data_IF_869717525120
#
_entry.id   IF_869717525120
#
_cell.length_a   1.000
_cell.length_b   1.000
_cell.length_c   1.000
_cell.angle_alpha   90.00
_cell.angle_beta   90.00
_cell.angle_gamma   90.00
#
_symmetry.space_group_name_H-M   'P 1'
#
loop_
_entity.id
_entity.type
_entity.pdbx_description
1 polymer ?
2 non-polymer ?
3 non-polymer ?
4 non-polymer ?
5 water ?
#
# COMPACT_ATOMS: atom_id res chain seq x y z
N UNK A 9 7.34 24.88 12.15
CA UNK A 9 6.68 24.35 10.95
C UNK A 9 5.22 24.00 11.25
N UNK A 10 4.33 24.29 10.28
CA UNK A 10 2.92 23.95 10.40
C UNK A 10 2.73 22.46 10.70
N UNK A 11 1.76 22.16 11.56
CA UNK A 11 1.38 20.77 11.75
C UNK A 11 0.52 20.30 10.58
N UNK A 12 0.54 18.98 10.35
CA UNK A 12 -0.27 18.36 9.32
C UNK A 12 -1.07 17.25 9.97
N UNK A 13 -2.39 17.31 9.80
CA UNK A 13 -3.29 16.34 10.40
C UNK A 13 -3.97 15.50 9.35
N UNK A 14 -4.26 14.25 9.71
CA UNK A 14 -5.05 13.36 8.86
C UNK A 14 -6.47 13.41 9.40
N UNK A 15 -7.40 13.90 8.58
CA UNK A 15 -8.78 14.05 9.04
C UNK A 15 -9.69 12.93 8.54
N UNK A 16 -9.28 12.19 7.52
CA UNK A 16 -10.02 10.99 7.13
C UNK A 16 -9.05 10.07 6.40
N UNK A 17 -9.37 8.78 6.40
CA UNK A 17 -8.48 7.77 5.86
C UNK A 17 -9.28 6.51 5.57
N UNK A 18 -9.35 6.10 4.30
CA UNK A 18 -10.16 4.94 3.93
C UNK A 18 -9.44 4.12 2.86
N UNK A 19 -9.96 2.92 2.61
CA UNK A 19 -9.43 2.08 1.55
C UNK A 19 -10.57 1.24 0.98
N UNK A 20 -10.45 0.86 -0.30
CA UNK A 20 -11.31 -0.19 -0.83
C UNK A 20 -10.91 -1.53 -0.21
N UNK A 21 -11.77 -2.55 -0.25
CA UNK A 21 -11.27 -3.90 -0.06
C UNK A 21 -10.31 -4.22 -1.20
N UNK A 22 -9.47 -5.23 -0.99
CA UNK A 22 -8.51 -5.60 -2.01
C UNK A 22 -9.00 -6.84 -2.74
N UNK A 23 -9.02 -6.76 -4.06
CA UNK A 23 -9.39 -7.89 -4.88
C UNK A 23 -8.18 -8.73 -5.28
N UNK A 24 -8.44 -10.01 -5.51
CA UNK A 24 -7.41 -10.93 -5.96
C UNK A 24 -7.12 -10.72 -7.44
N UNK A 25 -5.98 -11.23 -7.88
CA UNK A 25 -5.58 -11.10 -9.28
C UNK A 25 -6.62 -11.78 -10.18
N UNK A 26 -7.11 -11.05 -11.19
CA UNK A 26 -8.20 -11.48 -12.06
C UNK A 26 -9.47 -11.80 -11.28
N UNK A 27 -9.62 -11.22 -10.10
CA UNK A 27 -10.72 -11.50 -9.18
C UNK A 27 -11.81 -10.46 -9.23
N UNK A 28 -12.37 -10.15 -8.05
CA UNK A 28 -13.63 -9.44 -7.96
C UNK A 28 -13.57 -8.02 -8.51
N UNK A 29 -12.39 -7.39 -8.46
CA UNK A 29 -12.22 -6.03 -8.95
C UNK A 29 -11.53 -5.97 -10.29
N UNK A 30 -11.34 -7.11 -10.96
CA UNK A 30 -10.54 -7.10 -12.17
C UNK A 30 -11.19 -6.29 -13.29
N UNK A 31 -12.50 -6.06 -13.22
CA UNK A 31 -13.21 -5.24 -14.19
C UNK A 31 -13.42 -3.80 -13.80
N UNK A 32 -12.84 -3.35 -12.68
CA UNK A 32 -12.99 -2.00 -12.17
C UNK A 32 -11.64 -1.30 -12.31
N UNK A 33 -11.49 -0.37 -13.25
CA UNK A 33 -10.17 0.22 -13.51
C UNK A 33 -9.56 0.89 -12.27
N UNK A 34 -8.22 0.92 -12.23
CA UNK A 34 -7.52 1.54 -11.12
C UNK A 34 -8.06 2.94 -10.81
N UNK A 35 -8.31 3.74 -11.85
CA UNK A 35 -8.76 5.11 -11.62
C UNK A 35 -10.14 5.14 -10.97
N UNK A 36 -10.99 4.16 -11.28
CA UNK A 36 -12.29 4.11 -10.63
C UNK A 36 -12.15 3.62 -9.18
N UNK A 37 -11.24 2.67 -8.92
CA UNK A 37 -10.96 2.32 -7.53
C UNK A 37 -10.44 3.53 -6.76
N UNK A 38 -9.57 4.34 -7.40
CA UNK A 38 -9.13 5.57 -6.75
C UNK A 38 -10.30 6.50 -6.49
N UNK A 39 -11.22 6.63 -7.45
CA UNK A 39 -12.41 7.45 -7.25
C UNK A 39 -13.23 6.99 -6.04
N UNK A 40 -13.40 5.67 -5.89
CA UNK A 40 -14.18 5.15 -4.76
C UNK A 40 -13.49 5.51 -3.45
N UNK A 41 -12.16 5.37 -3.39
CA UNK A 41 -11.46 5.67 -2.15
C UNK A 41 -11.51 7.16 -1.84
N UNK A 42 -11.28 8.00 -2.85
CA UNK A 42 -11.29 9.44 -2.59
C UNK A 42 -12.68 9.89 -2.15
N UNK A 43 -13.73 9.43 -2.87
CA UNK A 43 -15.07 9.81 -2.46
C UNK A 43 -15.37 9.32 -1.06
N UNK A 44 -14.90 8.11 -0.74
CA UNK A 44 -15.12 7.59 0.60
C UNK A 44 -14.47 8.45 1.67
N UNK A 45 -13.26 8.95 1.38
CA UNK A 45 -12.56 9.79 2.35
C UNK A 45 -13.29 11.11 2.56
N UNK A 46 -13.82 11.70 1.48
CA UNK A 46 -14.61 12.92 1.62
C UNK A 46 -15.89 12.67 2.39
N UNK A 47 -16.57 11.56 2.06
CA UNK A 47 -17.87 11.26 2.65
C UNK A 47 -17.78 11.02 4.16
N UNK A 48 -16.65 10.47 4.64
CA UNK A 48 -16.51 10.19 6.07
C UNK A 48 -16.62 11.46 6.91
N UNK A 49 -16.21 12.60 6.37
CA UNK A 49 -16.22 13.86 7.10
C UNK A 49 -17.16 14.88 6.47
N UNK A 50 -18.02 14.44 5.54
CA UNK A 50 -18.98 15.31 4.86
C UNK A 50 -18.30 16.56 4.31
N UNK A 51 -17.15 16.37 3.69
CA UNK A 51 -16.34 17.51 3.26
C UNK A 51 -16.82 18.04 1.92
N UNK A 52 -17.02 19.35 1.84
CA UNK A 52 -17.28 20.01 0.57
C UNK A 52 -16.11 19.73 -0.37
N UNK A 53 -16.33 19.05 -1.50
CA UNK A 53 -15.19 18.69 -2.36
C UNK A 53 -14.36 19.87 -2.81
N UNK A 54 -14.96 21.07 -2.88
CA UNK A 54 -14.19 22.22 -3.34
C UNK A 54 -13.16 22.69 -2.32
N UNK A 55 -13.16 22.14 -1.10
CA UNK A 55 -12.10 22.49 -0.17
C UNK A 55 -10.77 21.84 -0.53
N UNK A 56 -10.79 20.79 -1.35
CA UNK A 56 -9.56 20.06 -1.69
C UNK A 56 -8.75 20.85 -2.72
N UNK A 57 -7.48 21.11 -2.41
CA UNK A 57 -6.68 21.98 -3.27
C UNK A 57 -5.72 21.24 -4.19
N UNK A 58 -5.53 19.93 -3.97
CA UNK A 58 -4.65 19.12 -4.79
C UNK A 58 -4.96 17.67 -4.45
N UNK A 59 -4.56 16.78 -5.36
CA UNK A 59 -4.76 15.35 -5.22
C UNK A 59 -3.48 14.69 -5.69
N UNK A 60 -2.84 13.91 -4.82
CA UNK A 60 -1.66 13.11 -5.20
C UNK A 60 -2.03 11.64 -5.06
N UNK A 61 -1.93 10.88 -6.15
CA UNK A 61 -2.24 9.46 -6.09
C UNK A 61 -1.05 8.62 -6.55
N UNK A 62 -0.61 7.70 -5.71
CA UNK A 62 0.37 6.71 -6.13
C UNK A 62 -0.24 5.75 -7.15
N UNK A 63 0.58 5.35 -8.13
CA UNK A 63 0.10 4.50 -9.22
C UNK A 63 1.31 4.00 -9.97
N UNK A 64 1.66 2.72 -9.84
CA UNK A 64 2.94 2.25 -10.36
C UNK A 64 2.84 1.88 -11.83
N UNK A 65 1.70 1.33 -12.24
CA UNK A 65 1.56 0.70 -13.56
C UNK A 65 0.46 1.46 -14.30
N UNK A 66 0.85 2.56 -14.93
CA UNK A 66 -0.09 3.51 -15.50
C UNK A 66 -0.49 3.18 -16.93
N UNK A 67 0.13 2.18 -17.55
CA UNK A 67 -0.09 1.94 -18.97
C UNK A 67 -1.55 1.59 -19.24
N UNK A 68 -2.12 2.28 -20.24
CA UNK A 68 -3.47 2.00 -20.69
C UNK A 68 -4.56 2.53 -19.79
N UNK A 69 -4.21 3.22 -18.70
CA UNK A 69 -5.24 3.83 -17.86
C UNK A 69 -5.82 5.08 -18.48
N UNK A 70 -5.23 5.58 -19.56
CA UNK A 70 -5.71 6.81 -20.16
C UNK A 70 -4.99 8.02 -19.60
N UNK A 71 -5.29 9.16 -20.22
CA UNK A 71 -4.60 10.41 -19.88
C UNK A 71 -4.91 10.84 -18.45
N UNK A 72 -3.87 11.31 -17.74
CA UNK A 72 -4.00 11.89 -16.40
C UNK A 72 -4.76 10.98 -15.45
N UNK A 73 -4.21 9.82 -15.11
CA UNK A 73 -4.91 8.90 -14.19
C UNK A 73 -5.34 9.56 -12.89
N UNK A 74 -4.54 10.46 -12.31
CA UNK A 74 -4.98 11.05 -11.06
C UNK A 74 -6.17 11.98 -11.26
N UNK A 75 -6.27 12.63 -12.43
CA UNK A 75 -7.46 13.43 -12.71
C UNK A 75 -8.69 12.55 -12.84
N UNK A 76 -8.54 11.42 -13.53
CA UNK A 76 -9.69 10.51 -13.68
C UNK A 76 -10.21 10.07 -12.32
N UNK A 77 -9.32 9.75 -11.39
CA UNK A 77 -9.76 9.37 -10.05
C UNK A 77 -10.45 10.53 -9.35
N UNK A 78 -9.87 11.72 -9.41
CA UNK A 78 -10.44 12.87 -8.71
C UNK A 78 -11.81 13.23 -9.27
N UNK A 79 -11.94 13.36 -10.59
CA UNK A 79 -13.23 13.71 -11.17
C UNK A 79 -14.26 12.61 -10.92
N UNK A 80 -13.83 11.34 -10.97
CA UNK A 80 -14.74 10.25 -10.68
C UNK A 80 -15.25 10.25 -9.26
N UNK A 81 -14.46 10.80 -8.33
CA UNK A 81 -14.86 10.91 -6.92
C UNK A 81 -15.79 12.08 -6.66
N UNK A 82 -16.03 12.92 -7.67
CA UNK A 82 -16.87 14.09 -7.49
C UNK A 82 -16.14 15.35 -7.13
N UNK A 83 -14.80 15.34 -7.15
CA UNK A 83 -14.08 16.60 -7.00
C UNK A 83 -14.31 17.45 -8.25
N UNK A 84 -14.34 18.78 -8.09
CA UNK A 84 -14.62 19.65 -9.25
C UNK A 84 -13.44 19.71 -10.22
N UNK A 85 -13.74 20.18 -11.43
CA UNK A 85 -12.70 20.32 -12.46
C UNK A 85 -11.74 21.44 -12.16
N UNK A 86 -11.91 22.13 -11.04
CA UNK A 86 -10.94 23.13 -10.58
C UNK A 86 -9.87 22.51 -9.67
N UNK A 87 -9.87 21.19 -9.48
CA UNK A 87 -8.93 20.51 -8.59
C UNK A 87 -7.68 20.06 -9.35
N UNK A 88 -6.49 20.58 -9.03
CA UNK A 88 -5.25 20.01 -9.60
C UNK A 88 -5.03 18.57 -9.14
N UNK A 89 -4.35 17.78 -9.98
CA UNK A 89 -4.09 16.37 -9.65
C UNK A 89 -2.75 15.91 -10.22
N UNK A 90 -2.08 15.00 -9.52
CA UNK A 90 -0.79 14.44 -9.96
C UNK A 90 -0.69 12.96 -9.55
N UNK A 91 -0.13 12.14 -10.42
CA UNK A 91 0.14 10.74 -10.10
C UNK A 91 1.62 10.55 -9.78
N UNK A 92 1.93 9.77 -8.74
CA UNK A 92 3.31 9.60 -8.29
C UNK A 92 3.71 8.14 -8.33
N UNK A 93 4.96 7.89 -8.70
CA UNK A 93 5.47 6.53 -8.88
C UNK A 93 6.83 6.41 -8.19
N UNK A 94 6.81 5.83 -6.99
CA UNK A 94 7.97 5.35 -6.26
C UNK A 94 7.81 3.84 -6.04
N UNK A 95 7.34 3.15 -7.08
CA UNK A 95 7.03 1.71 -7.05
C UNK A 95 6.18 1.44 -5.81
N UNK A 96 6.49 0.40 -5.04
CA UNK A 96 5.59 0.08 -3.93
C UNK A 96 5.50 1.19 -2.83
N UNK A 97 6.41 2.16 -2.81
CA UNK A 97 6.30 3.22 -1.82
C UNK A 97 5.39 4.36 -2.31
N UNK A 98 4.84 4.23 -3.53
CA UNK A 98 4.11 5.34 -4.16
C UNK A 98 3.04 5.95 -3.27
N UNK A 99 2.17 5.13 -2.67
CA UNK A 99 1.09 5.71 -1.87
C UNK A 99 1.60 6.42 -0.63
N UNK A 100 2.69 5.93 -0.05
CA UNK A 100 3.24 6.63 1.10
C UNK A 100 3.93 7.92 0.68
N UNK A 101 4.67 7.86 -0.45
CA UNK A 101 5.32 9.06 -0.96
C UNK A 101 4.30 10.13 -1.31
N UNK A 102 3.13 9.71 -1.83
CA UNK A 102 2.06 10.68 -2.09
C UNK A 102 1.66 11.41 -0.81
N UNK A 103 1.47 10.66 0.28
CA UNK A 103 1.11 11.28 1.56
C UNK A 103 2.21 12.21 2.05
N UNK A 104 3.47 11.79 1.94
CA UNK A 104 4.60 12.62 2.38
C UNK A 104 4.67 13.91 1.57
N UNK A 105 4.58 13.81 0.25
CA UNK A 105 4.61 15.00 -0.61
C UNK A 105 3.45 15.93 -0.30
N UNK A 106 2.28 15.36 -0.01
CA UNK A 106 1.15 16.19 0.35
C UNK A 106 1.38 16.91 1.67
N UNK A 107 1.98 16.21 2.64
CA UNK A 107 2.32 16.86 3.91
C UNK A 107 3.30 18.00 3.67
N UNK A 108 4.25 17.81 2.76
CA UNK A 108 5.20 18.87 2.46
C UNK A 108 4.52 20.06 1.83
N UNK A 109 3.49 19.83 1.00
CA UNK A 109 2.73 20.95 0.44
C UNK A 109 2.02 21.75 1.52
N UNK A 110 1.53 21.07 2.57
CA UNK A 110 0.93 21.80 3.70
C UNK A 110 2.01 22.55 4.48
N UNK A 111 3.12 21.89 4.80
CA UNK A 111 4.17 22.53 5.58
C UNK A 111 4.81 23.70 4.84
N UNK A 112 4.87 23.62 3.50
CA UNK A 112 5.45 24.69 2.69
C UNK A 112 4.52 25.89 2.59
N UNK A 113 3.30 25.78 3.10
CA UNK A 113 2.35 26.88 3.11
C UNK A 113 1.45 26.96 1.91
N UNK A 114 1.49 25.98 1.02
CA UNK A 114 0.84 26.14 -0.28
C UNK A 114 -0.58 25.66 -0.31
N UNK A 115 -0.95 24.68 0.52
CA UNK A 115 -2.33 24.19 0.57
C UNK A 115 -2.74 24.01 2.02
N UNK A 116 -4.06 24.12 2.26
CA UNK A 116 -4.65 23.87 3.56
C UNK A 116 -5.38 22.53 3.63
N UNK A 117 -5.76 21.96 2.49
CA UNK A 117 -6.45 20.68 2.46
C UNK A 117 -6.06 19.98 1.18
N UNK A 118 -5.71 18.70 1.29
CA UNK A 118 -5.15 17.96 0.16
C UNK A 118 -5.49 16.49 0.32
N UNK A 119 -5.75 15.81 -0.80
CA UNK A 119 -6.01 14.37 -0.83
C UNK A 119 -4.73 13.66 -1.24
N UNK A 120 -4.38 12.58 -0.53
CA UNK A 120 -3.23 11.76 -0.93
C UNK A 120 -3.60 10.30 -0.77
N UNK A 121 -3.15 9.47 -1.71
CA UNK A 121 -3.46 8.05 -1.62
C UNK A 121 -2.79 7.30 -2.74
N UNK A 122 -3.42 6.20 -3.17
CA UNK A 122 -2.83 5.38 -4.21
C UNK A 122 -3.85 4.42 -4.75
N UNK A 123 -3.52 3.85 -5.91
CA UNK A 123 -4.47 3.01 -6.63
C UNK A 123 -3.70 2.08 -7.55
N UNK A 124 -4.24 0.89 -7.77
CA UNK A 124 -3.62 -0.04 -8.69
C UNK A 124 -4.66 -1.07 -9.11
N UNK A 125 -4.69 -1.38 -10.40
CA UNK A 125 -5.41 -2.57 -10.85
C UNK A 125 -4.39 -3.41 -11.60
N UNK A 126 -3.82 -4.39 -10.89
CA UNK A 126 -2.79 -5.22 -11.51
C UNK A 126 -3.40 -6.16 -12.54
N UNK A 127 -4.68 -6.53 -12.36
CA UNK A 127 -5.37 -7.38 -13.33
C UNK A 127 -5.43 -6.73 -14.72
N UNK A 128 -5.48 -5.40 -14.78
CA UNK A 128 -5.68 -4.69 -16.05
C UNK A 128 -4.38 -4.19 -16.67
N UNK A 129 -3.23 -4.55 -16.14
CA UNK A 129 -1.98 -4.04 -16.72
C UNK A 129 -1.77 -4.71 -18.06
N UNK A 130 -1.48 -3.98 -19.12
CA UNK A 130 -1.36 -4.61 -20.44
C UNK A 130 -0.02 -5.30 -20.64
N UNK A 131 0.06 -6.03 -21.76
CA UNK A 131 1.32 -6.42 -22.38
C UNK A 131 1.72 -5.37 -23.42
N UNK A 132 3.02 -5.29 -23.69
CA UNK A 132 3.60 -4.23 -24.52
C UNK A 132 4.21 -4.80 -25.78
N UNK A 133 4.02 -4.11 -26.90
CA UNK A 133 4.74 -4.41 -28.14
C UNK A 133 5.30 -3.12 -28.71
N UNK A 134 6.52 -3.18 -29.25
CA UNK A 134 7.03 -2.05 -30.05
C UNK A 134 6.35 -2.11 -31.40
N UNK A 135 5.32 -1.28 -31.58
CA UNK A 135 4.59 -1.34 -32.83
C UNK A 135 5.11 -0.45 -33.94
N UNK A 136 6.05 0.45 -33.64
CA UNK A 136 6.50 1.47 -34.58
C UNK A 136 7.62 1.00 -35.46
N UNK A 137 8.44 0.10 -34.94
CA UNK A 137 9.58 -0.47 -35.64
C UNK A 137 9.19 -1.89 -36.00
N UNK A 138 8.94 -2.10 -37.29
CA UNK A 138 8.69 -3.45 -37.77
C UNK A 138 9.87 -4.37 -37.57
N UNK A 139 9.57 -5.67 -37.58
CA UNK A 139 10.59 -6.71 -37.54
C UNK A 139 10.50 -7.45 -38.86
N UNK A 140 11.52 -7.28 -39.71
CA UNK A 140 11.42 -7.79 -41.08
C UNK A 140 11.39 -9.32 -41.10
N UNK A 141 12.06 -9.97 -40.18
CA UNK A 141 12.11 -11.44 -40.16
C UNK A 141 12.47 -11.86 -38.74
N UNK A 142 11.61 -12.66 -38.12
CA UNK A 142 11.89 -13.11 -36.78
C UNK A 142 10.70 -12.98 -35.84
N UNK A 143 10.71 -13.78 -34.77
CA UNK A 143 9.63 -13.72 -33.79
C UNK A 143 9.65 -12.38 -33.05
N UNK A 144 8.47 -11.97 -32.56
CA UNK A 144 8.30 -10.72 -31.83
C UNK A 144 7.86 -11.06 -30.41
N UNK A 145 8.34 -10.30 -29.44
CA UNK A 145 8.02 -10.54 -28.05
C UNK A 145 7.07 -9.48 -27.54
N UNK A 146 6.03 -9.91 -26.81
CA UNK A 146 5.12 -9.01 -26.09
C UNK A 146 5.46 -9.14 -24.62
N UNK A 147 5.97 -8.07 -24.02
CA UNK A 147 6.39 -8.11 -22.63
C UNK A 147 5.19 -7.90 -21.72
N UNK A 148 5.05 -8.74 -20.70
CA UNK A 148 4.05 -8.52 -19.67
C UNK A 148 4.39 -7.25 -18.89
N UNK A 149 3.50 -6.24 -18.91
CA UNK A 149 3.82 -4.99 -18.24
C UNK A 149 4.00 -5.12 -16.74
N UNK A 150 3.27 -6.06 -16.13
CA UNK A 150 3.44 -6.32 -14.69
C UNK A 150 4.86 -6.77 -14.39
N UNK A 151 5.35 -7.73 -15.16
CA UNK A 151 6.70 -8.24 -14.93
C UNK A 151 7.74 -7.20 -15.31
N UNK A 152 7.53 -6.48 -16.42
CA UNK A 152 8.57 -5.58 -16.94
C UNK A 152 8.70 -4.33 -16.08
N UNK A 153 7.58 -3.69 -15.74
CA UNK A 153 7.65 -2.43 -15.01
C UNK A 153 7.44 -2.59 -13.52
N UNK A 154 6.78 -3.67 -13.10
CA UNK A 154 6.45 -3.80 -11.69
C UNK A 154 7.39 -4.69 -10.89
N UNK A 155 7.72 -5.87 -11.41
CA UNK A 155 8.26 -6.96 -10.59
C UNK A 155 9.68 -7.38 -10.93
N UNK A 156 10.30 -6.79 -11.96
CA UNK A 156 11.63 -7.20 -12.38
C UNK A 156 12.64 -6.10 -12.02
N UNK A 157 13.70 -6.49 -11.32
CA UNK A 157 14.78 -5.54 -11.05
C UNK A 157 15.52 -5.22 -12.35
N UNK A 158 15.68 -3.91 -12.63
CA UNK A 158 16.30 -3.50 -13.88
C UNK A 158 17.72 -4.02 -14.00
N UNK A 159 18.50 -3.93 -12.92
CA UNK A 159 19.95 -4.08 -13.02
C UNK A 159 20.34 -5.56 -13.10
N UNK A 160 19.62 -6.41 -12.37
CA UNK A 160 19.88 -7.85 -12.40
C UNK A 160 19.01 -8.59 -13.40
N UNK A 161 17.92 -7.97 -13.86
CA UNK A 161 16.91 -8.61 -14.71
C UNK A 161 16.25 -9.79 -14.02
N UNK A 162 16.27 -9.81 -12.69
CA UNK A 162 15.65 -10.87 -11.93
C UNK A 162 14.40 -10.36 -11.22
N UNK A 163 13.50 -11.30 -10.91
CA UNK A 163 12.25 -11.00 -10.23
C UNK A 163 12.53 -10.57 -8.79
N UNK A 164 11.65 -9.72 -8.24
CA UNK A 164 11.75 -9.33 -6.83
C UNK A 164 11.88 -10.53 -5.91
N UNK A 165 11.22 -11.64 -6.26
CA UNK A 165 11.29 -12.83 -5.43
C UNK A 165 12.70 -13.38 -5.30
N UNK A 166 13.54 -13.15 -6.31
CA UNK A 166 14.92 -13.60 -6.23
C UNK A 166 15.69 -12.74 -5.23
N UNK A 167 15.35 -11.46 -5.16
CA UNK A 167 15.94 -10.58 -4.16
C UNK A 167 15.45 -11.01 -2.74
N UNK A 168 14.20 -11.46 -2.64
CA UNK A 168 13.71 -12.00 -1.39
C UNK A 168 14.54 -13.23 -0.95
N UNK A 169 14.92 -14.08 -1.91
CA UNK A 169 15.75 -15.23 -1.56
C UNK A 169 17.14 -14.80 -1.09
N UNK A 170 17.69 -13.75 -1.71
CA UNK A 170 18.96 -13.21 -1.26
C UNK A 170 18.86 -12.76 0.20
N UNK A 171 17.75 -12.11 0.53
CA UNK A 171 17.53 -11.66 1.90
C UNK A 171 17.42 -12.84 2.86
N UNK A 172 16.67 -13.88 2.47
CA UNK A 172 16.53 -15.06 3.32
C UNK A 172 17.88 -15.69 3.63
N UNK A 173 18.75 -15.75 2.62
CA UNK A 173 20.06 -16.37 2.79
C UNK A 173 20.94 -15.54 3.71
N UNK A 174 21.03 -14.23 3.44
CA UNK A 174 21.91 -13.35 4.20
C UNK A 174 21.48 -13.23 5.65
N UNK A 175 20.18 -13.20 5.91
CA UNK A 175 19.68 -12.98 7.27
C UNK A 175 19.24 -14.28 7.95
N UNK A 176 19.55 -15.43 7.35
CA UNK A 176 19.29 -16.74 7.95
C UNK A 176 17.82 -16.88 8.36
N UNK A 177 16.94 -16.62 7.41
CA UNK A 177 15.50 -16.74 7.60
C UNK A 177 15.04 -17.95 6.81
N UNK A 178 14.55 -18.96 7.50
CA UNK A 178 14.31 -20.26 6.89
C UNK A 178 12.92 -20.34 6.26
N UNK A 179 12.75 -21.38 5.43
CA UNK A 179 11.43 -21.70 4.87
C UNK A 179 10.38 -21.84 5.98
N UNK A 180 10.72 -22.58 7.05
CA UNK A 180 9.76 -22.80 8.13
C UNK A 180 9.39 -21.49 8.81
N UNK A 181 10.37 -20.60 9.01
CA UNK A 181 10.05 -19.32 9.64
C UNK A 181 9.17 -18.46 8.75
N UNK A 182 9.45 -18.45 7.44
CA UNK A 182 8.60 -17.69 6.51
C UNK A 182 7.19 -18.24 6.49
N UNK A 183 7.06 -19.57 6.50
CA UNK A 183 5.72 -20.16 6.50
C UNK A 183 4.96 -19.82 7.78
N UNK A 184 5.65 -19.85 8.93
CA UNK A 184 4.99 -19.51 10.19
C UNK A 184 4.54 -18.05 10.18
N UNK A 185 5.39 -17.16 9.65
CA UNK A 185 5.00 -15.75 9.53
C UNK A 185 3.77 -15.61 8.64
N UNK A 186 3.75 -16.32 7.50
CA UNK A 186 2.63 -16.21 6.58
C UNK A 186 1.35 -16.70 7.24
N UNK A 187 1.41 -17.86 7.91
CA UNK A 187 0.24 -18.39 8.60
C UNK A 187 -0.25 -17.38 9.64
N UNK A 188 0.67 -16.76 10.36
CA UNK A 188 0.26 -15.74 11.32
C UNK A 188 -0.44 -14.56 10.63
N UNK A 189 0.06 -14.14 9.46
CA UNK A 189 -0.60 -13.05 8.75
C UNK A 189 -2.02 -13.44 8.33
N UNK A 190 -2.19 -14.66 7.80
CA UNK A 190 -3.54 -15.13 7.48
C UNK A 190 -4.44 -15.18 8.71
N UNK A 191 -3.92 -15.71 9.82
CA UNK A 191 -4.73 -15.84 11.03
C UNK A 191 -5.12 -14.47 11.56
N UNK A 192 -4.17 -13.53 11.59
CA UNK A 192 -4.47 -12.21 12.13
C UNK A 192 -5.47 -11.49 11.24
N UNK A 193 -5.37 -11.67 9.92
CA UNK A 193 -6.29 -11.01 9.00
C UNK A 193 -7.71 -11.51 9.21
N UNK A 194 -7.88 -12.82 9.30
CA UNK A 194 -9.22 -13.37 9.52
C UNK A 194 -9.78 -12.94 10.86
N UNK A 195 -8.93 -12.91 11.90
CA UNK A 195 -9.38 -12.49 13.22
C UNK A 195 -9.81 -11.03 13.23
N UNK A 196 -9.00 -10.15 12.63
CA UNK A 196 -9.35 -8.73 12.64
C UNK A 196 -10.63 -8.48 11.85
N UNK A 197 -10.80 -9.16 10.72
CA UNK A 197 -12.05 -9.03 9.97
C UNK A 197 -13.23 -9.49 10.83
N UNK A 198 -13.06 -10.61 11.55
CA UNK A 198 -14.17 -11.14 12.33
C UNK A 198 -14.52 -10.25 13.52
N UNK A 199 -13.55 -9.49 14.02
CA UNK A 199 -13.73 -8.60 15.15
C UNK A 199 -14.25 -7.23 14.75
N UNK A 200 -14.51 -6.99 13.46
CA UNK A 200 -14.97 -5.70 13.02
C UNK A 200 -13.88 -4.66 12.90
N UNK A 201 -12.61 -5.08 12.93
CA UNK A 201 -11.51 -4.13 12.96
C UNK A 201 -11.19 -3.50 11.63
N UNK A 202 -11.82 -3.96 10.52
CA UNK A 202 -11.66 -3.29 9.24
C UNK A 202 -12.93 -2.56 8.80
N UNK A 203 -13.99 -2.62 9.60
CA UNK A 203 -15.25 -2.02 9.21
C UNK A 203 -15.13 -0.51 9.07
N UNK A 204 -14.35 0.14 9.94
CA UNK A 204 -14.26 1.59 9.89
C UNK A 204 -13.55 2.07 8.64
N UNK A 205 -12.47 1.41 8.25
CA UNK A 205 -11.62 1.97 7.21
C UNK A 205 -12.02 1.54 5.79
N UNK A 206 -12.78 0.46 5.63
CA UNK A 206 -13.06 -0.09 4.30
C UNK A 206 -14.32 0.53 3.74
N UNK A 207 -14.23 1.05 2.53
CA UNK A 207 -15.39 1.55 1.79
C UNK A 207 -15.67 0.59 0.64
N UNK A 208 -16.90 0.16 0.47
CA UNK A 208 -17.18 -0.89 -0.52
C UNK A 208 -17.16 -0.35 -1.94
N UNK A 209 -17.00 -1.29 -2.88
CA UNK A 209 -17.02 -1.01 -4.30
C UNK A 209 -18.26 -1.65 -4.89
N UNK A 210 -19.08 -0.86 -5.59
CA UNK A 210 -20.24 -1.39 -6.29
C UNK A 210 -19.82 -1.72 -7.71
N UNK A 211 -20.09 -2.95 -8.14
CA UNK A 211 -19.60 -3.47 -9.41
C UNK A 211 -20.80 -3.64 -10.35
N UNK A 212 -20.92 -2.83 -11.40
CA UNK A 212 -22.07 -2.98 -12.31
C UNK A 212 -22.06 -4.33 -12.98
N UNK A 213 -23.25 -4.88 -13.18
CA UNK A 213 -23.43 -6.19 -13.78
C UNK A 213 -24.10 -6.05 -15.15
N UNK A 214 -23.83 -7.03 -16.02
CA UNK A 214 -24.42 -7.00 -17.36
C UNK A 214 -25.94 -6.97 -17.28
N UNK A 215 -26.52 -7.72 -16.35
CA UNK A 215 -27.96 -7.70 -16.13
C UNK A 215 -28.22 -7.93 -14.65
N UNK A 216 -28.95 -7.01 -14.04
CA UNK A 216 -29.33 -7.14 -12.64
C UNK A 216 -28.67 -6.08 -11.78
N UNK A 217 -28.81 -6.25 -10.47
CA UNK A 217 -28.27 -5.29 -9.52
C UNK A 217 -26.74 -5.44 -9.41
N UNK A 218 -26.04 -4.36 -9.04
CA UNK A 218 -24.59 -4.46 -8.89
C UNK A 218 -24.20 -5.37 -7.74
N UNK A 219 -22.99 -5.93 -7.85
CA UNK A 219 -22.39 -6.67 -6.76
C UNK A 219 -21.68 -5.68 -5.85
N UNK A 220 -21.92 -5.77 -4.54
CA UNK A 220 -21.23 -4.93 -3.57
C UNK A 220 -20.04 -5.71 -3.02
N UNK A 221 -18.83 -5.30 -3.40
CA UNK A 221 -17.60 -5.91 -2.92
C UNK A 221 -17.14 -5.14 -1.68
N UNK A 222 -17.23 -5.78 -0.50
CA UNK A 222 -17.03 -5.06 0.75
C UNK A 222 -15.95 -5.63 1.66
N UNK A 223 -15.32 -6.74 1.30
CA UNK A 223 -14.38 -7.40 2.18
C UNK A 223 -13.20 -7.93 1.37
N UNK A 224 -12.00 -7.80 1.94
CA UNK A 224 -10.79 -8.37 1.34
C UNK A 224 -11.03 -9.84 1.01
N UNK A 225 -10.64 -10.26 -0.19
CA UNK A 225 -10.89 -11.65 -0.56
C UNK A 225 -9.64 -12.51 -0.59
N UNK A 226 -8.45 -11.89 -0.52
CA UNK A 226 -7.22 -12.68 -0.63
C UNK A 226 -7.03 -13.61 0.56
N UNK A 227 -7.40 -13.18 1.77
CA UNK A 227 -7.02 -13.93 2.96
C UNK A 227 -7.81 -15.22 3.11
N UNK A 228 -8.89 -15.36 2.36
CA UNK A 228 -9.60 -16.62 2.28
C UNK A 228 -8.99 -17.60 1.28
N UNK A 229 -8.05 -17.14 0.45
CA UNK A 229 -7.37 -18.00 -0.53
C UNK A 229 -6.12 -18.62 0.09
N UNK A 230 -6.34 -19.57 0.98
CA UNK A 230 -5.25 -20.23 1.67
C UNK A 230 -5.70 -21.62 2.07
N UNK A 231 -4.79 -22.58 1.96
CA UNK A 231 -5.01 -23.93 2.49
C UNK A 231 -3.81 -24.20 3.40
N UNK A 232 -4.04 -24.12 4.71
CA UNK A 232 -2.92 -24.12 5.66
C UNK A 232 -2.11 -25.40 5.57
N UNK A 233 -2.77 -26.54 5.35
CA UNK A 233 -2.07 -27.81 5.32
C UNK A 233 -1.19 -27.97 4.09
N UNK A 234 -1.43 -27.19 3.04
CA UNK A 234 -0.61 -27.24 1.85
C UNK A 234 0.63 -26.37 1.94
N UNK A 235 0.61 -25.37 2.84
CA UNK A 235 1.70 -24.38 2.90
C UNK A 235 3.08 -25.02 3.02
N UNK A 236 3.34 -25.96 3.94
CA UNK A 236 4.70 -26.49 4.07
C UNK A 236 5.16 -27.36 2.90
N UNK A 237 4.28 -27.66 1.95
CA UNK A 237 4.61 -28.53 0.82
C UNK A 237 4.67 -27.80 -0.51
N UNK A 238 4.30 -26.53 -0.56
CA UNK A 238 4.28 -25.80 -1.81
C UNK A 238 5.69 -25.69 -2.39
N UNK A 239 5.82 -25.61 -3.71
CA UNK A 239 7.15 -25.48 -4.32
C UNK A 239 7.71 -24.07 -4.16
N UNK A 240 9.05 -23.99 -4.18
CA UNK A 240 9.73 -22.71 -4.09
C UNK A 240 9.85 -22.11 -5.49
N UNK A 241 9.10 -21.04 -5.74
CA UNK A 241 8.81 -20.63 -7.11
C UNK A 241 9.93 -19.79 -7.73
N UNK A 242 10.84 -19.23 -6.94
CA UNK A 242 11.90 -18.41 -7.49
C UNK A 242 13.24 -19.10 -7.55
N UNK A 243 13.38 -20.26 -6.90
CA UNK A 243 14.67 -20.92 -6.78
C UNK A 243 14.40 -22.41 -6.59
N UNK A 244 14.92 -23.23 -7.51
CA UNK A 244 14.59 -24.66 -7.50
C UNK A 244 15.24 -25.36 -6.32
N UNK A 245 16.53 -25.16 -6.11
CA UNK A 245 17.28 -25.84 -5.07
C UNK A 245 17.51 -24.90 -3.89
N UNK A 246 17.23 -25.38 -2.69
CA UNK A 246 17.46 -24.64 -1.45
C UNK A 246 16.67 -23.34 -1.40
N UNK A 247 15.48 -23.34 -2.02
CA UNK A 247 14.64 -22.16 -1.98
C UNK A 247 13.85 -22.06 -0.70
N UNK A 248 13.23 -20.90 -0.50
CA UNK A 248 12.40 -20.66 0.68
C UNK A 248 11.10 -19.94 0.37
N UNK A 249 11.02 -19.14 -0.70
CA UNK A 249 9.87 -18.31 -0.98
C UNK A 249 8.87 -19.10 -1.82
N UNK A 250 7.60 -19.06 -1.42
CA UNK A 250 6.53 -19.79 -2.13
C UNK A 250 5.39 -18.84 -2.48
N UNK A 251 4.43 -19.37 -3.23
CA UNK A 251 3.24 -18.57 -3.55
C UNK A 251 2.47 -18.19 -2.30
N UNK A 252 2.53 -19.00 -1.24
CA UNK A 252 1.79 -18.72 -0.03
C UNK A 252 2.49 -17.76 0.91
N UNK A 253 3.83 -17.76 0.95
CA UNK A 253 4.51 -16.88 1.90
C UNK A 253 5.04 -15.62 1.22
N UNK A 254 4.81 -15.47 -0.07
CA UNK A 254 4.96 -14.21 -0.78
C UNK A 254 3.60 -13.53 -0.87
N UNK A 255 3.61 -12.22 -1.04
CA UNK A 255 2.35 -11.55 -1.31
C UNK A 255 1.85 -11.91 -2.70
N UNK A 256 0.65 -11.48 -3.00
CA UNK A 256 0.01 -11.75 -4.28
C UNK A 256 -0.06 -10.46 -5.08
N UNK A 257 -0.57 -10.60 -6.30
CA UNK A 257 -0.92 -9.46 -7.14
C UNK A 257 -2.37 -9.10 -6.85
N UNK A 258 -2.66 -7.80 -6.71
CA UNK A 258 -3.99 -7.41 -6.24
C UNK A 258 -4.43 -6.08 -6.83
N UNK A 259 -5.72 -5.81 -6.67
CA UNK A 259 -6.38 -4.59 -7.14
C UNK A 259 -6.96 -3.85 -5.93
N UNK A 260 -6.77 -2.54 -5.86
CA UNK A 260 -7.33 -1.79 -4.73
C UNK A 260 -6.84 -0.37 -4.73
N UNK A 261 -7.45 0.45 -3.86
CA UNK A 261 -7.03 1.85 -3.74
C UNK A 261 -7.25 2.32 -2.31
N UNK A 262 -6.68 3.48 -1.99
CA UNK A 262 -6.77 4.05 -0.65
C UNK A 262 -6.61 5.56 -0.75
N UNK A 263 -7.13 6.26 0.26
CA UNK A 263 -7.07 7.72 0.17
C UNK A 263 -7.20 8.33 1.55
N UNK A 264 -6.47 9.42 1.75
CA UNK A 264 -6.47 10.18 2.99
C UNK A 264 -6.69 11.64 2.68
N UNK A 265 -7.32 12.34 3.61
CA UNK A 265 -7.42 13.79 3.52
C UNK A 265 -6.54 14.38 4.60
N UNK A 266 -5.63 15.27 4.20
CA UNK A 266 -4.71 15.99 5.08
C UNK A 266 -5.13 17.43 5.21
N UNK A 267 -4.95 18.02 6.39
CA UNK A 267 -5.32 19.41 6.60
C UNK A 267 -4.35 20.09 7.55
N UNK A 268 -4.23 21.40 7.38
CA UNK A 268 -3.62 22.23 8.41
C UNK A 268 -4.51 22.32 9.64
N UNK A 269 -3.90 22.72 10.75
CA UNK A 269 -4.66 22.96 11.98
C UNK A 269 -5.73 24.02 11.76
N UNK A 270 -5.37 25.13 11.11
CA UNK A 270 -6.31 26.22 10.93
C UNK A 270 -7.51 25.77 10.11
N UNK A 271 -7.26 25.00 9.05
CA UNK A 271 -8.36 24.56 8.19
C UNK A 271 -9.27 23.55 8.89
N UNK A 272 -8.69 22.56 9.58
CA UNK A 272 -9.58 21.58 10.22
C UNK A 272 -10.39 22.22 11.34
N UNK A 273 -9.82 23.20 12.05
CA UNK A 273 -10.58 23.84 13.12
C UNK A 273 -11.67 24.75 12.54
N UNK A 274 -11.40 25.42 11.42
CA UNK A 274 -12.42 26.26 10.81
C UNK A 274 -13.60 25.43 10.32
N UNK A 275 -13.36 24.16 9.98
CA UNK A 275 -14.40 23.25 9.52
C UNK A 275 -15.01 22.45 10.65
N UNK A 276 -14.53 22.59 11.88
CA UNK A 276 -15.06 21.83 12.99
C UNK A 276 -14.71 20.36 12.97
N UNK A 277 -13.61 19.97 12.33
CA UNK A 277 -13.24 18.57 12.16
C UNK A 277 -12.24 18.16 13.24
N UNK A 278 -12.51 17.04 13.89
CA UNK A 278 -11.51 16.49 14.79
C UNK A 278 -10.58 15.56 14.02
N UNK A 279 -9.27 15.75 14.09
CA UNK A 279 -8.37 14.88 13.34
C UNK A 279 -8.32 13.46 13.88
N UNK A 280 -8.05 12.50 12.98
CA UNK A 280 -7.78 11.13 13.39
C UNK A 280 -6.39 11.00 14.01
N UNK A 281 -5.41 11.66 13.42
CA UNK A 281 -4.01 11.48 13.77
C UNK A 281 -3.24 12.69 13.26
N UNK A 282 -2.04 12.86 13.80
CA UNK A 282 -1.12 13.90 13.36
C UNK A 282 0.07 13.24 12.67
N UNK A 283 0.54 13.81 11.57
CA UNK A 283 1.76 13.30 10.94
C UNK A 283 2.93 13.93 11.69
N UNK A 284 3.77 13.09 12.30
CA UNK A 284 4.86 13.61 13.12
C UNK A 284 6.12 13.85 12.28
N UNK A 285 6.47 12.86 11.45
CA UNK A 285 7.67 12.93 10.63
C UNK A 285 7.60 11.84 9.57
N UNK A 286 8.54 11.90 8.63
CA UNK A 286 8.59 10.93 7.54
C UNK A 286 9.98 11.00 6.94
N UNK A 287 10.33 9.97 6.17
CA UNK A 287 11.65 9.93 5.56
C UNK A 287 11.70 8.90 4.45
N UNK A 288 12.58 9.14 3.50
CA UNK A 288 12.95 8.14 2.50
C UNK A 288 14.38 7.70 2.77
N UNK A 289 14.68 6.47 2.37
CA UNK A 289 16.07 6.02 2.35
C UNK A 289 16.27 5.07 1.19
N UNK A 290 17.52 4.86 0.79
CA UNK A 290 17.76 3.91 -0.28
C UNK A 290 19.10 3.21 -0.06
N UNK A 291 19.22 2.00 -0.60
CA UNK A 291 20.50 1.32 -0.66
C UNK A 291 20.55 0.55 -1.99
N UNK A 292 21.48 -0.40 -2.09
CA UNK A 292 21.64 -1.12 -3.34
C UNK A 292 20.31 -1.71 -3.79
N UNK A 293 20.01 -1.69 -5.09
CA UNK A 293 18.71 -2.20 -5.56
C UNK A 293 18.38 -3.60 -5.06
N UNK A 294 19.37 -4.49 -5.03
CA UNK A 294 19.11 -5.85 -4.57
C UNK A 294 18.83 -5.90 -3.07
N UNK A 295 19.05 -4.81 -2.34
CA UNK A 295 18.75 -4.78 -0.91
C UNK A 295 17.55 -3.90 -0.59
N UNK A 296 16.61 -3.75 -1.54
CA UNK A 296 15.39 -3.02 -1.21
C UNK A 296 14.68 -3.68 -0.03
N UNK A 297 14.87 -4.99 0.15
CA UNK A 297 14.15 -5.74 1.18
C UNK A 297 14.38 -5.21 2.59
N UNK A 298 15.58 -4.71 2.88
CA UNK A 298 15.89 -4.21 4.22
C UNK A 298 15.99 -2.69 4.27
N UNK A 299 15.66 -2.00 3.18
CA UNK A 299 15.63 -0.55 3.23
C UNK A 299 14.64 0.02 4.26
N UNK A 300 13.52 -0.62 4.59
CA UNK A 300 12.67 -0.03 5.66
C UNK A 300 13.42 0.13 6.96
N UNK A 301 14.35 -0.77 7.26
CA UNK A 301 15.14 -0.67 8.50
C UNK A 301 16.12 0.49 8.46
N UNK A 302 16.40 1.05 7.26
CA UNK A 302 17.18 2.28 7.13
C UNK A 302 16.29 3.52 7.19
N UNK A 303 15.09 3.45 6.58
CA UNK A 303 14.23 4.64 6.53
C UNK A 303 13.61 4.97 7.88
N UNK A 304 13.16 3.95 8.62
CA UNK A 304 12.46 4.24 9.87
C UNK A 304 13.33 4.99 10.88
N UNK A 305 14.60 4.61 11.12
CA UNK A 305 15.42 5.41 12.05
C UNK A 305 15.57 6.86 11.63
N UNK A 306 15.59 7.16 10.33
CA UNK A 306 15.66 8.56 9.91
C UNK A 306 14.40 9.30 10.33
N UNK A 307 13.24 8.69 10.10
CA UNK A 307 11.98 9.31 10.50
C UNK A 307 11.93 9.47 12.01
N UNK A 308 12.39 8.47 12.76
CA UNK A 308 12.38 8.60 14.22
C UNK A 308 13.26 9.76 14.67
N UNK A 309 14.44 9.89 14.08
CA UNK A 309 15.32 10.98 14.49
C UNK A 309 14.69 12.34 14.18
N UNK A 310 14.01 12.44 13.04
CA UNK A 310 13.31 13.68 12.71
C UNK A 310 12.18 13.96 13.69
N UNK A 311 11.53 12.92 14.21
CA UNK A 311 10.48 13.08 15.22
C UNK A 311 11.02 13.30 16.63
N UNK A 312 12.34 13.19 16.83
CA UNK A 312 12.94 13.19 18.18
C UNK A 312 12.34 12.10 19.05
N UNK A 313 12.10 10.93 18.45
CA UNK A 313 11.56 9.76 19.13
C UNK A 313 12.52 8.60 18.98
N UNK A 314 12.40 7.63 19.86
CA UNK A 314 13.15 6.40 19.75
C UNK A 314 12.21 5.26 19.35
N UNK A 315 12.83 4.14 18.98
CA UNK A 315 12.02 3.00 18.58
C UNK A 315 11.14 2.52 19.73
N UNK A 316 11.59 2.70 20.98
CA UNK A 316 10.78 2.34 22.15
C UNK A 316 9.55 3.21 22.32
N UNK A 317 9.51 4.38 21.69
CA UNK A 317 8.34 5.25 21.79
C UNK A 317 7.19 4.82 20.88
N UNK A 318 7.44 3.91 19.95
CA UNK A 318 6.42 3.50 18.99
C UNK A 318 5.61 2.35 19.56
N UNK A 319 4.28 2.51 19.58
CA UNK A 319 3.42 1.47 20.15
C UNK A 319 3.11 0.37 19.14
N UNK A 320 2.87 0.75 17.88
CA UNK A 320 2.50 -0.22 16.85
C UNK A 320 3.15 0.16 15.53
N UNK A 321 3.43 -0.86 14.72
CA UNK A 321 4.12 -0.70 13.44
C UNK A 321 3.31 -1.36 12.35
N UNK A 322 3.36 -0.76 11.15
CA UNK A 322 2.87 -1.42 9.93
C UNK A 322 4.04 -1.46 8.96
N UNK A 323 4.59 -2.64 8.71
CA UNK A 323 5.63 -2.84 7.70
C UNK A 323 5.02 -3.67 6.58
N UNK A 324 5.04 -3.13 5.35
CA UNK A 324 4.35 -3.87 4.29
C UNK A 324 5.02 -5.21 4.04
N UNK A 325 4.19 -6.25 3.90
CA UNK A 325 4.66 -7.63 3.77
C UNK A 325 4.79 -8.02 2.30
N UNK A 326 5.72 -7.39 1.59
CA UNK A 326 5.92 -7.78 0.20
C UNK A 326 6.22 -9.27 0.10
N UNK A 327 6.98 -9.79 1.06
CA UNK A 327 7.26 -11.20 1.25
C UNK A 327 7.34 -11.43 2.75
N UNK A 328 7.01 -12.66 3.18
CA UNK A 328 7.18 -12.99 4.59
C UNK A 328 8.63 -12.74 5.02
N UNK A 329 9.59 -13.03 4.13
CA UNK A 329 10.98 -12.84 4.53
C UNK A 329 11.29 -11.37 4.77
N UNK A 330 10.64 -10.46 4.03
CA UNK A 330 10.85 -9.03 4.25
C UNK A 330 10.32 -8.63 5.62
N UNK A 331 9.13 -9.11 5.97
CA UNK A 331 8.60 -8.81 7.29
C UNK A 331 9.51 -9.31 8.39
N UNK A 332 9.97 -10.55 8.26
CA UNK A 332 10.84 -11.14 9.26
C UNK A 332 12.18 -10.43 9.33
N UNK A 333 12.74 -10.07 8.18
CA UNK A 333 14.07 -9.45 8.17
C UNK A 333 14.07 -8.09 8.84
N UNK A 334 13.09 -7.25 8.51
CA UNK A 334 13.05 -5.93 9.14
C UNK A 334 12.74 -6.02 10.63
N UNK A 335 11.88 -6.96 11.05
CA UNK A 335 11.66 -7.16 12.48
C UNK A 335 12.96 -7.55 13.18
N UNK A 336 13.72 -8.46 12.55
CA UNK A 336 14.94 -8.97 13.15
C UNK A 336 16.01 -7.89 13.26
N UNK A 337 16.15 -7.08 12.20
CA UNK A 337 17.17 -6.04 12.16
C UNK A 337 16.89 -4.98 13.21
N UNK A 338 15.63 -4.56 13.32
CA UNK A 338 15.22 -3.52 14.25
C UNK A 338 14.92 -4.05 15.63
N UNK A 339 14.87 -5.37 15.81
CA UNK A 339 14.60 -5.93 17.13
C UNK A 339 13.17 -5.74 17.57
N UNK A 340 12.23 -5.72 16.62
CA UNK A 340 10.85 -5.43 16.96
C UNK A 340 10.13 -6.65 17.50
N UNK A 341 9.24 -6.38 18.44
CA UNK A 341 8.31 -7.39 18.95
C UNK A 341 7.24 -7.68 17.89
N UNK A 342 7.19 -8.93 17.41
CA UNK A 342 6.23 -9.24 16.35
C UNK A 342 4.78 -9.03 16.80
N UNK A 343 4.52 -9.02 18.11
CA UNK A 343 3.17 -8.76 18.61
C UNK A 343 2.73 -7.32 18.42
N UNK A 344 3.64 -6.43 18.03
CA UNK A 344 3.35 -5.02 17.80
C UNK A 344 3.39 -4.64 16.33
N UNK A 345 3.64 -5.60 15.43
CA UNK A 345 3.83 -5.34 14.01
C UNK A 345 2.73 -6.04 13.22
N UNK A 346 2.04 -5.27 12.36
CA UNK A 346 0.98 -5.79 11.48
C UNK A 346 -0.04 -6.62 12.24
N UNK A 347 -0.59 -6.01 13.31
CA UNK A 347 -1.38 -6.80 14.27
C UNK A 347 -2.73 -7.22 13.73
N UNK A 348 -3.23 -6.58 12.67
CA UNK A 348 -4.48 -6.97 12.02
C UNK A 348 -4.24 -7.76 10.75
N UNK A 349 -3.02 -8.25 10.54
CA UNK A 349 -2.67 -8.93 9.31
C UNK A 349 -1.92 -8.00 8.38
N UNK A 350 -1.34 -8.60 7.34
CA UNK A 350 -0.56 -7.81 6.40
C UNK A 350 -0.71 -8.32 4.98
N UNK A 351 0.12 -7.77 4.08
CA UNK A 351 -0.05 -8.00 2.65
C UNK A 351 0.08 -9.46 2.23
N UNK A 352 0.80 -10.29 2.99
CA UNK A 352 0.91 -11.69 2.60
C UNK A 352 -0.46 -12.34 2.59
N UNK A 353 -1.36 -11.89 3.47
CA UNK A 353 -2.71 -12.40 3.51
C UNK A 353 -3.73 -11.48 2.86
N UNK A 354 -3.53 -10.17 2.96
CA UNK A 354 -4.55 -9.20 2.55
C UNK A 354 -4.40 -8.75 1.10
N UNK A 355 -3.21 -8.84 0.54
CA UNK A 355 -2.97 -8.41 -0.81
C UNK A 355 -2.12 -7.15 -0.89
N UNK A 356 -1.69 -6.84 -2.10
CA UNK A 356 -0.66 -5.84 -2.32
C UNK A 356 -0.80 -5.19 -3.71
N UNK A 357 -1.79 -4.26 -3.87
CA UNK A 357 -1.87 -3.44 -5.10
C UNK A 357 -0.79 -2.38 -5.02
N UNK A 358 0.23 -2.50 -5.87
CA UNK A 358 1.50 -1.81 -5.61
C UNK A 358 1.31 -0.33 -5.22
N UNK A 359 0.63 0.44 -6.06
CA UNK A 359 0.59 1.89 -5.85
C UNK A 359 -0.29 2.34 -4.70
N UNK A 360 -1.11 1.43 -4.15
CA UNK A 360 -1.98 1.75 -3.02
C UNK A 360 -1.41 1.33 -1.68
N UNK A 361 -0.59 0.27 -1.63
CA UNK A 361 -0.21 -0.30 -0.34
C UNK A 361 0.48 0.70 0.59
N UNK A 362 1.29 1.61 0.06
CA UNK A 362 2.01 2.53 0.92
C UNK A 362 1.12 3.50 1.67
N UNK A 363 -0.01 3.90 1.08
CA UNK A 363 -1.01 4.63 1.84
C UNK A 363 -1.96 3.71 2.59
N UNK A 364 -2.25 2.52 2.06
CA UNK A 364 -3.15 1.59 2.72
C UNK A 364 -2.65 1.25 4.13
N UNK A 365 -1.34 1.01 4.28
CA UNK A 365 -0.85 0.65 5.61
C UNK A 365 -0.93 1.82 6.59
N UNK A 366 -0.95 3.06 6.12
CA UNK A 366 -1.22 4.20 6.99
C UNK A 366 -2.67 4.19 7.47
N UNK A 367 -3.60 3.95 6.55
CA UNK A 367 -5.02 3.82 6.90
C UNK A 367 -5.19 2.76 7.98
N UNK A 368 -4.58 1.59 7.77
CA UNK A 368 -4.69 0.52 8.75
C UNK A 368 -4.04 0.89 10.08
N UNK A 369 -2.85 1.50 10.01
CA UNK A 369 -2.15 1.90 11.25
C UNK A 369 -2.99 2.86 12.09
N UNK A 370 -3.64 3.83 11.46
CA UNK A 370 -4.50 4.76 12.21
C UNK A 370 -5.50 3.99 13.05
N UNK A 371 -6.12 2.98 12.44
CA UNK A 371 -7.14 2.24 13.15
C UNK A 371 -6.55 1.28 14.17
N UNK A 372 -5.39 0.68 13.88
CA UNK A 372 -4.70 -0.13 14.88
C UNK A 372 -4.43 0.70 16.14
N UNK A 373 -3.94 1.94 15.97
CA UNK A 373 -3.66 2.77 17.14
C UNK A 373 -4.93 3.05 17.95
N UNK A 374 -6.04 3.34 17.27
CA UNK A 374 -7.29 3.62 18.00
C UNK A 374 -7.82 2.37 18.67
N UNK A 375 -7.73 1.22 18.00
CA UNK A 375 -8.22 -0.04 18.56
C UNK A 375 -7.47 -0.43 19.82
N UNK A 376 -6.23 0.01 19.94
CA UNK A 376 -5.38 -0.35 21.06
C UNK A 376 -5.10 0.83 22.00
N UNK A 377 -5.84 1.93 21.84
CA UNK A 377 -5.69 3.10 22.72
C UNK A 377 -4.23 3.53 22.83
N UNK A 378 -3.56 3.58 21.70
CA UNK A 378 -2.13 3.81 21.61
C UNK A 378 -1.87 5.26 21.18
N UNK A 379 -0.58 5.64 21.19
CA UNK A 379 -0.18 7.01 20.88
C UNK A 379 0.59 7.09 19.57
N UNK A 380 1.85 6.66 19.55
CA UNK A 380 2.65 6.75 18.34
C UNK A 380 2.63 5.45 17.54
N UNK A 381 2.53 5.59 16.22
CA UNK A 381 2.69 4.47 15.31
C UNK A 381 3.67 4.81 14.21
N UNK A 382 4.23 3.77 13.60
CA UNK A 382 5.10 3.99 12.45
C UNK A 382 4.74 3.00 11.35
N UNK A 383 4.79 3.47 10.10
CA UNK A 383 4.58 2.61 8.95
C UNK A 383 5.77 2.75 8.03
N UNK A 384 6.12 1.65 7.34
CA UNK A 384 7.25 1.71 6.41
C UNK A 384 7.02 0.69 5.31
N UNK A 385 7.56 0.98 4.13
CA UNK A 385 7.33 0.14 2.96
C UNK A 385 8.55 0.22 2.05
N UNK A 386 8.99 -0.94 1.54
CA UNK A 386 10.13 -0.99 0.63
C UNK A 386 9.68 -0.78 -0.81
N UNK A 387 10.64 -0.48 -1.69
CA UNK A 387 10.29 -0.29 -3.10
C UNK A 387 11.43 -0.68 -4.03
N UNK A 388 11.05 -1.12 -5.23
CA UNK A 388 12.04 -1.53 -6.21
C UNK A 388 13.03 -0.41 -6.51
N UNK A 389 14.26 -0.82 -6.84
CA UNK A 389 15.33 0.13 -7.03
C UNK A 389 16.15 0.37 -5.78
N UNK A 390 15.72 -0.19 -4.65
CA UNK A 390 16.49 -0.16 -3.42
C UNK A 390 15.96 0.78 -2.34
N UNK A 391 14.76 1.30 -2.48
CA UNK A 391 14.28 2.34 -1.59
C UNK A 391 13.33 1.83 -0.52
N UNK A 392 13.03 2.73 0.41
CA UNK A 392 11.91 2.57 1.32
C UNK A 392 11.47 3.94 1.78
N UNK A 393 10.23 4.03 2.23
CA UNK A 393 9.69 5.23 2.85
C UNK A 393 9.18 4.85 4.23
N UNK A 394 9.15 5.83 5.14
CA UNK A 394 8.65 5.58 6.49
C UNK A 394 7.94 6.83 7.00
N UNK A 395 6.93 6.63 7.84
CA UNK A 395 6.17 7.75 8.39
C UNK A 395 5.81 7.43 9.83
N UNK A 396 5.87 8.45 10.69
CA UNK A 396 5.51 8.35 12.10
C UNK A 396 4.26 9.19 12.31
N UNK A 397 3.24 8.61 12.95
CA UNK A 397 2.02 9.36 13.21
C UNK A 397 1.70 9.29 14.69
N UNK A 398 0.91 10.26 15.14
CA UNK A 398 0.45 10.32 16.52
C UNK A 398 -1.06 10.20 16.51
N UNK A 399 -1.57 9.16 17.15
CA UNK A 399 -3.01 9.02 17.32
C UNK A 399 -3.56 10.14 18.18
N UNK A 400 -4.66 10.75 17.74
CA UNK A 400 -5.37 11.79 18.50
C UNK A 400 -6.61 11.14 19.08
N UNK A 401 -6.65 11.01 20.40
CA UNK A 401 -7.69 10.25 21.06
C UNK A 401 -9.00 11.01 21.06
X LIG B 1 0.36 -15.30 -0.27
X LIG C 1 13.46 -4.63 20.74
X LIG D 1 -17.43 -11.40 9.05
X LIG E 1 14.00 5.03 -4.05
X LIG F 1 22.15 -4.03 2.69
X LIG F 1 23.09 -2.99 2.74
X LIG F 1 22.22 -4.84 4.02
X LIG F 1 20.93 -5.13 4.54
X LIG F 1 23.02 -6.13 3.66
X LIG F 1 24.09 -5.73 2.86
#
# INVERSE_FOLDING_TARGET
>A
MAHHHHHHMKEVFIVSAVRTPMGSFMGSLSGVPATQLGAVAIKGALDKINLNPAEIQDVYMGNVLQAGEGQAPAKQAALGAGLPNTTPTTAVNKVCASGMKAVMMAAQAVKAGDVEAIVAGGMENMSQVPHYIDGRNGVKLGDIKLQDGLLKDGLTDVYSKQHMGNCAELCAKEYNITREEQDAFAIQSYERSAKAWSEGKFKEEVVPVSIPQRKGEPIIFAEDEEYKNVKFDRIPTLPTVFQKENGTVTAANASTLNDGASALVLMSKEKMESLGLKPLAKIVSYADAAQAPEWFTTAPAKALPIALAKANLTINDIDFFEFNEAFSVVGLANNKILGLDAAKVNVNGGAVALGHPLGSSGSRIIVTLINVLKQNNAKYGAAAICNGGGGASAIVIENIK
>B hetero
1 CA CA
>C hetero
1 CA CA
>D hetero
1 CA CA
>E hetero
1 CL CL
>F hetero
1 GOL C1 O1 C2 O2 C3 O3
#
